data_IF_404330069610
#
_entry.id   IF_404330069610
#
_cell.length_a   1.000
_cell.length_b   1.000
_cell.length_c   1.000
_cell.angle_alpha   90.00
_cell.angle_beta   90.00
_cell.angle_gamma   90.00
#
_symmetry.space_group_name_H-M   'P 1'
#
loop_
_entity.id
_entity.type
_entity.pdbx_description
1 polymer ?
#
# COMPACT_ATOMS: atom_id res chain seq x y z
N UNK A 1 23.47 2.10 -23.97
CA UNK A 1 22.44 1.38 -23.21
C UNK A 1 21.01 1.25 -23.65
N UNK A 2 20.36 0.57 -23.80
CA UNK A 2 19.00 0.62 -24.70
C UNK A 2 17.92 0.84 -23.17
N UNK A 3 17.36 1.87 -23.26
CA UNK A 3 16.22 2.26 -22.05
C UNK A 3 15.04 1.08 -22.21
N UNK A 4 14.86 -0.16 -21.77
CA UNK A 4 13.92 -0.81 -21.52
C UNK A 4 12.99 -0.03 -21.84
N UNK A 5 11.91 0.10 -22.66
CA UNK A 5 10.08 0.72 -22.38
C UNK A 5 9.59 0.19 -21.15
N UNK A 6 9.07 0.65 -20.02
CA UNK A 6 8.48 -0.10 -19.36
C UNK A 6 7.41 -0.70 -19.71
N UNK A 7 7.37 -1.70 -18.95
CA UNK A 7 6.57 -2.65 -19.77
C UNK A 7 5.21 -2.51 -18.95
N UNK A 8 4.21 -1.54 -19.64
CA UNK A 8 3.36 -1.44 -19.46
C UNK A 8 2.08 -2.74 -19.74
N UNK A 9 1.94 -3.56 -20.13
CA UNK A 9 1.50 -5.05 -20.35
C UNK A 9 0.92 -5.29 -19.01
N UNK A 10 1.42 -4.89 -17.72
CA UNK A 10 0.42 -5.48 -16.25
C UNK A 10 -0.29 -4.75 -15.92
N UNK A 11 -0.44 -3.49 -16.53
CA UNK A 11 -1.19 -2.41 -16.41
C UNK A 11 -2.64 -2.66 -17.39
N UNK A 12 -2.31 -3.21 -18.53
CA UNK A 12 -3.14 -3.19 -19.47
C UNK A 12 -3.56 -4.74 -19.35
N UNK A 13 -3.03 -5.62 -18.29
CA UNK A 13 -3.48 -6.89 -18.35
C UNK A 13 -5.40 -6.77 -18.11
N UNK A 14 -6.16 -7.06 -19.37
CA UNK A 14 -7.15 -7.25 -18.77
C UNK A 14 -7.07 -8.44 -17.68
N UNK A 15 -7.96 -8.46 -16.66
CA UNK A 15 -8.04 -9.82 -15.76
C UNK A 15 -9.60 -10.12 -16.05
N UNK A 16 -9.83 -10.84 -16.39
CA UNK A 16 -11.09 -11.87 -16.59
C UNK A 16 -12.06 -11.14 -15.12
N UNK A 17 -11.43 -10.87 -14.13
CA UNK A 17 -11.86 -10.38 -12.96
C UNK A 17 -13.35 -9.68 -13.20
N UNK A 18 -14.51 -9.89 -12.22
CA UNK A 18 -15.96 -8.75 -12.41
C UNK A 18 -15.61 -7.17 -12.21
N UNK A 19 -16.22 -6.58 -13.20
CA UNK A 19 -15.53 -5.01 -12.62
C UNK A 19 -16.14 -4.75 -11.40
N UNK A 20 -15.52 -4.11 -10.59
CA UNK A 20 -15.43 -3.51 -9.56
C UNK A 20 -16.59 -2.36 -9.33
N UNK A 21 -17.34 -2.52 -8.39
CA UNK A 21 -18.29 -1.48 -7.65
C UNK A 21 -17.45 -0.04 -7.95
N UNK A 22 -17.81 0.76 -8.14
CA UNK A 22 -17.57 2.61 -7.96
C UNK A 22 -17.71 2.64 -6.69
N UNK A 23 -16.50 3.72 -6.56
CA UNK A 23 -15.89 4.30 -5.29
C UNK A 23 -16.66 5.69 -5.22
N UNK A 24 -17.86 5.71 -4.42
CA UNK A 24 -18.81 6.80 -4.64
C UNK A 24 -17.75 8.08 -3.93
N UNK A 25 -17.69 9.45 -4.72
CA UNK A 25 -16.79 10.59 -4.26
C UNK A 25 -16.85 11.00 -2.73
N UNK A 26 -17.51 10.73 -2.04
CA UNK A 26 -17.36 11.06 -0.68
C UNK A 26 -16.64 9.83 0.22
N UNK A 27 -16.52 8.85 -0.08
CA UNK A 27 -15.22 7.88 0.54
C UNK A 27 -14.07 8.13 0.07
N UNK A 28 -13.91 8.37 -1.53
CA UNK A 28 -12.64 8.83 -1.86
C UNK A 28 -12.43 10.12 -0.98
N UNK A 29 -13.09 10.76 -0.55
CA UNK A 29 -12.59 12.52 -0.10
C UNK A 29 -12.31 11.92 1.41
N UNK A 30 -12.83 11.40 1.89
CA UNK A 30 -12.60 10.79 3.53
C UNK A 30 -10.94 9.51 3.15
N UNK A 31 -11.17 9.38 1.86
CA UNK A 31 -9.73 8.32 2.17
C UNK A 31 -8.50 9.52 2.09
N UNK A 32 -9.01 10.13 1.43
CA UNK A 32 -8.04 11.26 1.05
C UNK A 32 -7.83 12.16 2.13
N UNK A 33 -8.45 12.65 2.77
CA UNK A 33 -8.34 12.94 4.09
C UNK A 33 -7.45 12.41 5.25
N UNK A 34 -7.74 10.92 5.14
CA UNK A 34 -6.84 10.09 5.84
C UNK A 34 -5.33 9.49 5.20
N UNK A 35 -5.21 9.74 4.02
CA UNK A 35 -3.72 9.83 3.61
C UNK A 35 -3.25 11.20 3.62
N UNK A 36 -3.85 12.42 3.75
CA UNK A 36 -2.99 13.42 3.62
C UNK A 36 -3.23 13.76 5.66
N UNK A 37 -3.62 13.43 6.19
CA UNK A 37 -3.05 13.45 7.71
C UNK A 37 -1.81 12.70 8.01
N UNK A 38 -1.61 11.19 7.64
CA UNK A 38 -0.92 10.37 7.22
C UNK A 38 0.40 10.97 6.72
N UNK A 39 0.82 11.25 5.36
CA UNK A 39 1.37 11.90 4.78
C UNK A 39 1.86 13.36 5.76
N UNK A 40 1.31 14.00 6.38
CA UNK A 40 1.94 14.88 7.10
C UNK A 40 2.28 14.63 8.45
N UNK A 41 2.40 13.43 8.93
CA UNK A 41 2.78 12.74 10.23
C UNK A 41 3.98 12.20 9.66
N UNK A 42 4.19 11.42 8.12
CA UNK A 42 5.24 11.36 7.40
C UNK A 42 6.13 12.40 7.72
N UNK A 43 5.71 13.68 7.56
CA UNK A 43 6.64 14.82 6.84
C UNK A 43 7.72 15.05 8.45
N UNK A 44 6.46 15.26 8.83
CA UNK A 44 6.47 15.82 10.41
C UNK A 44 7.44 15.12 11.68
N UNK A 45 7.32 13.53 11.50
CA UNK A 45 7.88 13.13 12.36
C UNK A 45 8.02 11.58 11.90
N UNK A 46 8.38 11.30 10.46
CA UNK A 46 9.50 10.05 9.74
C UNK A 46 8.50 8.89 10.20
N UNK A 47 8.82 8.11 9.70
CA UNK A 47 8.69 6.48 9.43
C UNK A 47 7.80 6.02 10.64
N UNK A 48 8.74 5.98 11.26
CA UNK A 48 8.47 5.55 12.89
C UNK A 48 6.60 5.96 13.53
N UNK A 49 6.09 6.94 13.82
CA UNK A 49 5.40 7.72 13.34
C UNK A 49 3.86 7.08 12.04
N UNK A 50 4.72 7.64 11.15
CA UNK A 50 3.80 6.96 10.09
C UNK A 50 2.95 6.16 9.74
N UNK A 51 4.04 4.81 10.13
CA UNK A 51 3.65 3.27 9.67
C UNK A 51 2.91 3.18 11.25
N UNK A 52 2.79 3.24 12.18
CA UNK A 52 1.82 3.28 13.65
C UNK A 52 0.55 3.67 13.02
N UNK A 53 0.73 4.97 12.04
CA UNK A 53 -0.67 5.53 12.03
C UNK A 53 -1.61 4.75 11.10
N UNK A 54 -0.91 3.92 9.74
CA UNK A 54 -1.65 2.68 9.06
C UNK A 54 -1.70 1.71 10.02
N UNK A 55 -1.00 1.31 10.67
CA UNK A 55 -1.42 -0.20 11.30
C UNK A 55 -2.86 0.25 12.94
N UNK A 56 -3.12 1.55 12.46
CA UNK A 56 -4.44 1.93 13.88
C UNK A 56 -5.58 2.10 12.66
N UNK A 57 -5.45 2.65 10.86
CA UNK A 57 -6.40 3.28 10.48
C UNK A 57 -7.48 1.97 10.22
N UNK A 58 -8.54 2.62 10.44
CA UNK A 58 -9.85 1.80 10.59
C UNK A 58 -10.27 2.18 8.81
N UNK A 59 -10.52 1.77 7.98
CA UNK A 59 -11.79 1.37 7.32
C UNK A 59 -12.80 2.77 7.67
N UNK A 60 -13.35 3.54 6.18
CA UNK A 60 -14.08 4.43 6.65
C UNK A 60 -15.42 3.98 6.97
N UNK A 61 -16.28 4.88 7.12
CA UNK A 61 -17.42 4.58 7.00
C UNK A 61 -18.68 3.62 5.93
N UNK A 62 -19.18 3.08 5.37
CA UNK A 62 -19.67 2.22 4.48
C UNK A 62 -18.51 2.38 3.19
N UNK A 63 -17.18 1.62 3.77
CA UNK A 63 -16.40 0.58 2.89
C UNK A 63 -16.58 -0.69 3.05
N UNK A 64 -17.67 -1.14 3.48
CA UNK A 64 -17.15 -2.21 4.29
C UNK A 64 -17.34 -3.65 3.02
N UNK A 65 -18.00 -3.11 1.86
CA UNK A 65 -18.45 -3.72 0.76
C UNK A 65 -17.30 -3.95 -0.43
N UNK A 66 -15.98 -2.87 0.17
CA UNK A 66 -14.87 -3.33 -1.05
C UNK A 66 -13.65 -4.38 0.08
N UNK A 67 -14.41 -4.26 1.37
CA UNK A 67 -13.50 -5.51 2.62
C UNK A 67 -13.79 -6.64 2.02
N UNK A 68 -15.08 -7.07 1.90
CA UNK A 68 -15.70 -8.30 1.21
C UNK A 68 -15.48 -8.48 -0.64
N UNK A 69 -14.18 -7.55 -1.17
CA UNK A 69 -13.72 -8.15 -2.61
C UNK A 69 -13.46 -9.07 -2.68
N UNK A 70 -13.64 -10.43 -3.76
CA UNK A 70 -13.21 -11.07 -4.30
C UNK A 70 -11.12 -10.50 -4.50
N UNK A 71 -9.86 -11.14 -3.98
CA UNK A 71 -8.86 -10.86 -4.62
C UNK A 71 -8.61 -10.04 -5.97
N UNK A 72 -9.03 -11.03 -6.97
CA UNK A 72 -8.84 -10.24 -8.48
C UNK A 72 -9.98 -8.78 -8.45
N UNK A 73 -10.80 -9.14 -8.00
CA UNK A 73 -11.74 -7.70 -8.21
C UNK A 73 -11.25 -6.52 -7.26
N UNK A 74 -10.48 -6.66 -6.10
CA UNK A 74 -10.17 -6.01 -5.10
C UNK A 74 -8.97 -5.55 -5.75
N UNK A 75 -8.06 -5.80 -6.17
CA UNK A 75 -6.92 -6.22 -7.30
C UNK A 75 -6.98 -4.77 -8.21
N UNK A 76 -8.10 -5.06 -9.18
CA UNK A 76 -8.23 -4.56 -10.43
C UNK A 76 -9.08 -2.70 -9.68
N UNK A 77 -10.09 -2.85 -8.60
CA UNK A 77 -10.64 -1.95 -8.01
C UNK A 77 -9.24 -0.77 -7.52
N UNK A 78 -8.35 -1.47 -6.76
CA UNK A 78 -7.11 -0.98 -6.26
C UNK A 78 -6.33 0.03 -7.42
N UNK A 79 -6.13 -0.87 -8.52
CA UNK A 79 -5.39 -0.14 -9.76
C UNK A 79 -5.96 1.59 -10.11
N UNK A 80 -7.74 1.04 -10.61
CA UNK A 80 -8.37 1.87 -10.74
C UNK A 80 -8.47 3.64 -9.55
N UNK A 81 -8.04 3.35 -8.52
CA UNK A 81 -7.92 3.66 -7.03
C UNK A 81 -6.48 4.72 -7.31
N UNK A 82 -5.34 4.24 -7.93
CA UNK A 82 -3.81 4.45 -7.99
C UNK A 82 -4.18 6.51 -8.09
N UNK A 83 -4.67 6.49 -9.62
CA UNK A 83 -4.54 7.95 -9.44
C UNK A 83 -5.06 9.20 -8.31
N UNK A 84 -6.40 8.59 -7.62
CA UNK A 84 -6.87 9.19 -6.66
C UNK A 84 -5.75 9.42 -5.62
N UNK A 85 -5.28 8.64 -5.26
CA UNK A 85 -4.01 8.18 -4.02
C UNK A 85 -3.09 9.28 -4.76
N UNK A 86 -2.32 9.05 -5.73
CA UNK A 86 -1.03 9.95 -6.31
C UNK A 86 -1.75 11.47 -6.42
N UNK A 87 -2.59 11.87 -6.57
CA UNK A 87 -3.43 13.13 -6.32
C UNK A 87 -3.31 13.90 -5.13
N UNK A 88 -3.57 13.14 -4.67
CA UNK A 88 -3.26 13.69 -3.04
C UNK A 88 -1.68 14.06 -2.38
N UNK A 89 -0.78 13.14 -2.56
CA UNK A 89 0.40 12.91 -2.93
C UNK A 89 1.26 13.90 -3.40
N UNK A 90 1.05 14.13 -4.23
CA UNK A 90 1.58 15.27 -5.52
C UNK A 90 0.86 16.36 -5.32
N UNK A 91 -0.05 16.82 -4.57
CA UNK A 91 -0.33 18.34 -3.88
C UNK A 91 0.68 18.22 -2.29
N UNK A 92 0.63 17.55 -2.05
CA UNK A 92 1.74 17.70 -0.57
C UNK A 92 2.68 17.07 -0.52
N UNK A 93 3.63 16.50 -1.91
CA UNK A 93 4.82 16.40 -1.69
C UNK A 93 5.15 15.94 -3.14
N UNK A 94 5.36 16.81 -4.10
CA UNK A 94 5.55 16.49 -5.93
C UNK A 94 6.65 15.94 -5.64
N UNK A 95 8.16 16.37 -5.30
CA UNK A 95 9.37 15.23 -5.17
C UNK A 95 9.24 13.81 -4.46
N UNK A 96 8.42 13.37 -3.85
CA UNK A 96 7.85 12.29 -2.70
C UNK A 96 8.67 11.03 -3.24
N UNK A 97 10.09 10.31 -2.67
CA UNK A 97 10.39 9.54 -2.84
C UNK A 97 9.26 7.52 -3.11
N UNK A 98 9.64 6.56 -3.57
CA UNK A 98 9.37 5.38 -3.29
C UNK A 98 8.44 5.27 -1.81
N UNK A 99 9.23 5.89 -1.08
CA UNK A 99 8.12 5.31 0.70
C UNK A 99 7.04 5.99 0.61
N UNK A 100 7.26 7.56 -0.23
CA UNK A 100 6.07 8.29 -0.26
C UNK A 100 4.63 8.03 -0.71
N UNK A 101 4.79 7.44 -1.72
CA UNK A 101 3.97 6.98 -3.02
C UNK A 101 3.74 5.59 -2.94
N UNK A 102 4.31 4.56 -1.94
CA UNK A 102 3.98 3.28 -1.88
C UNK A 102 2.69 3.95 -0.37
N UNK A 103 3.55 4.70 0.75
CA UNK A 103 2.59 4.65 1.81
C UNK A 103 1.16 4.95 1.62
N UNK A 104 1.27 6.36 0.71
CA UNK A 104 0.07 7.24 0.63
C UNK A 104 -1.17 6.43 0.07
N UNK A 105 -0.58 5.31 -0.91
CA UNK A 105 -1.30 4.63 -1.22
C UNK A 105 -1.95 3.32 -0.86
N UNK A 106 -1.16 2.52 0.48
CA UNK A 106 -1.59 1.46 0.88
C UNK A 106 -2.22 2.95 2.18
N UNK A 107 -2.22 4.06 2.92
CA UNK A 107 -3.10 4.62 3.61
C UNK A 107 -4.67 4.73 2.79
N UNK A 108 -4.43 5.15 1.41
CA UNK A 108 -5.93 5.43 0.91
C UNK A 108 -6.51 3.82 0.68
N UNK A 109 -5.92 3.24 0.40
CA UNK A 109 -6.58 1.87 0.03
C UNK A 109 -6.89 1.51 1.34
N UNK A 110 -6.24 0.84 2.60
CA UNK A 110 -6.83 0.38 3.75
C UNK A 110 -8.27 2.11 4.37
N UNK A 111 -7.81 2.83 4.14
CA UNK A 111 -9.32 3.26 4.24
C UNK A 111 -10.50 3.29 3.26
N UNK A 112 -10.26 2.52 2.08
CA UNK A 112 -11.49 1.92 1.55
C UNK A 112 -11.48 0.51 2.16
N UNK A 113 -10.75 -0.11 2.97
CA UNK A 113 -11.17 -1.01 3.63
C UNK A 113 -10.37 -2.80 2.85
N UNK A 114 -9.31 -2.11 1.87
CA UNK A 114 -8.48 -2.81 1.60
C UNK A 114 -7.32 -3.33 1.74
N UNK A 115 -7.19 -4.68 2.24
CA UNK A 115 -6.00 -5.17 2.96
C UNK A 115 -4.92 -4.76 2.02
N UNK A 116 -4.15 -3.56 1.62
CA UNK A 116 -3.08 -2.67 1.77
C UNK A 116 -1.76 -2.60 2.28
N UNK A 117 -1.02 -3.38 1.95
CA UNK A 117 0.71 -3.75 2.83
C UNK A 117 1.34 -2.46 2.09
N UNK A 118 2.66 -1.48 3.19
CA UNK A 118 3.74 -1.25 2.28
C UNK A 118 4.69 -2.09 2.91
N UNK A 119 4.99 -2.63 1.55
CA UNK A 119 6.81 -3.49 1.71
C UNK A 119 8.09 -2.43 1.32
N UNK A 120 8.60 -2.74 2.77
CA UNK A 120 10.22 -1.69 2.56
C UNK A 120 11.26 -2.42 2.34
N UNK A 121 12.26 -2.90 1.89
CA UNK A 121 13.33 -3.68 1.47
C UNK A 121 14.49 -2.71 0.66
N UNK A 122 15.05 -3.66 1.12
CA UNK A 122 16.86 -3.75 0.61
C UNK A 122 17.52 -4.31 -0.49
N UNK A 123 17.88 -3.40 -1.63
CA UNK A 123 18.58 -4.07 -2.92
C UNK A 123 19.70 -5.13 -2.21
N UNK A 124 19.49 -6.55 -3.20
CA UNK A 124 20.30 -7.89 -2.47
C UNK A 124 21.36 -7.34 -3.31
N UNK A 125 21.85 -6.54 -4.51
CA UNK A 125 23.16 -6.56 -4.82
C UNK A 125 23.26 -4.87 -4.95
N UNK A 126 23.53 -4.26 -3.37
CA UNK A 126 23.91 -2.49 -3.78
C UNK A 126 24.52 -2.23 -4.60
N UNK A 127 24.71 -1.56 -5.95
CA UNK A 127 25.52 -0.83 -6.75
C UNK A 127 25.90 0.22 -6.08
N UNK A 128 25.15 1.03 -5.46
CA UNK A 128 25.02 2.36 -4.84
C UNK A 128 24.41 2.10 -3.29
N UNK A 129 25.61 2.04 -2.26
CA UNK A 129 25.02 2.35 -0.69
C UNK A 129 23.55 3.23 -0.36
N UNK A 130 24.03 4.79 -1.16
CA UNK A 130 23.06 5.30 -1.00
C UNK A 130 21.65 5.60 -1.58
N UNK A 131 20.93 4.35 -2.56
CA UNK A 131 20.08 4.03 -3.05
C UNK A 131 19.65 2.54 -2.70
N UNK A 132 20.29 2.06 -1.85
CA UNK A 132 20.06 0.34 -1.65
C UNK A 132 18.61 0.13 -0.79
N UNK A 133 17.63 0.97 -0.45
CA UNK A 133 16.58 1.41 -0.56
C UNK A 133 14.96 1.17 -0.91
N UNK A 134 14.32 0.58 -0.87
CA UNK A 134 13.28 0.31 -2.07
C UNK A 134 12.00 0.37 -1.04
N UNK A 135 10.93 0.70 -1.59
CA UNK A 135 9.42 0.60 -1.08
C UNK A 135 8.63 1.30 -2.55
N UNK A 136 7.61 -0.19 -2.04
CA UNK A 136 6.24 -0.51 -2.91
C UNK A 136 4.65 -1.21 -1.98
N UNK A 137 3.97 -1.04 -2.91
CA UNK A 137 2.39 -0.92 -2.35
C UNK A 137 2.13 -2.64 -2.44
N UNK A 138 1.32 -3.65 -1.88
CA UNK A 138 1.15 -4.96 -1.90
C UNK A 138 -0.35 -4.96 -1.91
N UNK A 139 -1.37 -5.66 -2.70
CA UNK A 139 -2.52 -6.05 -2.49
C UNK A 139 -2.46 -7.59 -2.46
N UNK A 140 -2.67 -8.40 -1.75
CA UNK A 140 -2.86 -9.91 -1.67
C UNK A 140 -1.49 -10.33 -2.76
N UNK A 141 -0.36 -9.97 -2.49
CA UNK A 141 0.94 -10.24 -3.04
C UNK A 141 1.22 -9.39 -4.30
N UNK A 142 0.25 -8.31 -4.82
CA UNK A 142 0.35 -7.86 -6.21
C UNK A 142 1.26 -6.67 -6.19
N UNK A 143 1.82 -6.18 -6.71
CA UNK A 143 2.76 -5.10 -6.33
C UNK A 143 2.00 -4.18 -7.42
N UNK A 144 1.71 -2.72 -6.71
CA UNK A 144 0.46 -2.39 -7.23
C UNK A 144 1.24 -0.54 -8.11
N UNK A 145 1.92 -0.50 -7.40
CA UNK A 145 2.69 1.03 -7.92
C UNK A 145 4.29 0.92 -8.45
N UNK A 146 4.54 -0.36 -8.66
CA UNK A 146 5.93 -0.72 -9.23
C UNK A 146 6.11 -2.01 -10.47
N UNK A 147 6.82 -2.51 -11.10
CA UNK A 147 7.42 -3.62 -11.58
C UNK A 147 6.89 -4.72 -10.87
N UNK A 148 6.40 -5.94 -11.06
CA UNK A 148 6.37 -6.92 -10.03
C UNK A 148 7.96 -7.95 -10.01
N UNK A 149 8.66 -7.77 -11.05
CA UNK A 149 10.11 -7.39 -10.49
C UNK A 149 10.81 -6.94 -9.48
N UNK A 150 10.75 -6.56 -9.04
CA UNK A 150 11.04 -5.10 -7.50
C UNK A 150 11.00 -6.79 -6.79
N UNK A 151 9.95 -7.42 -6.47
CA UNK A 151 10.47 -8.43 -5.49
C UNK A 151 11.30 -9.48 -5.48
N UNK A 152 12.09 -9.95 -6.40
CA UNK A 152 13.10 -10.68 -7.13
C UNK A 152 14.91 -9.99 -6.59
N UNK A 153 14.78 -8.68 -6.69
CA UNK A 153 16.10 -7.45 -6.86
C UNK A 153 16.10 -7.45 -4.93
N UNK A 154 15.06 -7.50 -4.56
CA UNK A 154 15.37 -6.83 -3.38
C UNK A 154 14.88 -7.88 -1.85
N UNK A 155 15.68 -7.56 -0.70
CA UNK A 155 15.49 -8.58 0.34
C UNK A 155 14.27 -7.60 1.32
N UNK A 156 13.22 -8.34 1.42
CA UNK A 156 12.45 -7.03 2.47
C UNK A 156 12.73 -7.03 3.91
N UNK A 157 12.53 -6.07 4.61
CA UNK A 157 13.04 -5.38 5.55
C UNK A 157 11.66 -5.38 6.70
N UNK A 158 10.70 -5.07 6.01
CA UNK A 158 9.16 -4.67 6.67
C UNK A 158 8.39 -5.28 5.86
N UNK A 159 7.01 -4.95 6.15
CA UNK A 159 5.78 -4.99 5.88
C UNK A 159 4.85 -4.81 7.00
N UNK A 160 4.58 -3.55 6.29
CA UNK A 160 3.12 -2.66 7.16
C UNK A 160 1.80 -2.59 6.57
N UNK A 161 0.54 -2.93 7.26
CA UNK A 161 -0.63 -3.11 7.19
C UNK A 161 -1.51 -2.49 7.95
N UNK A 162 -2.85 -2.34 7.54
CA UNK A 162 -3.92 -1.66 8.39
C UNK A 162 -4.25 -2.44 10.13
N UNK A 163 -3.73 -4.15 9.36
CA UNK A 163 -4.31 -4.99 10.38
C UNK A 163 -3.48 -5.80 11.03
N UNK A 164 -2.04 -5.51 11.11
CA UNK A 164 -0.45 -5.89 11.74
C UNK A 164 -0.90 -6.16 13.23
N UNK A 165 -2.07 -4.93 13.78
CA UNK A 165 -2.27 -5.17 14.98
C UNK A 165 -2.99 -6.26 15.89
N UNK A 166 -4.11 -6.46 14.93
CA UNK A 166 -4.87 -7.63 14.96
C UNK A 166 -4.18 -8.91 14.84
N UNK A 167 -3.98 -9.55 14.06
CA UNK A 167 -2.99 -10.65 13.71
C UNK A 167 -2.00 -10.78 14.77
N UNK A 168 -1.21 -9.16 15.36
CA UNK A 168 -0.20 -10.03 16.21
C UNK A 168 -0.25 -10.42 17.35
N UNK A 169 -2.03 -9.59 18.07
CA UNK A 169 -2.78 -9.47 19.20
C UNK A 169 -2.79 -11.19 19.36
N UNK A 170 -3.73 -11.39 18.20
CA UNK A 170 -4.08 -13.25 17.94
C UNK A 170 -3.33 -14.08 17.97
N UNK A 171 -1.67 -13.92 17.46
CA UNK A 171 -0.40 -14.94 17.27
C UNK A 171 0.03 -14.84 18.78
N UNK A 172 -0.30 -13.58 19.74
CA UNK A 172 0.81 -13.22 21.20
C UNK A 172 -0.54 -13.89 21.59
N UNK A 173 -2.03 -13.97 21.76
CA UNK A 173 -2.76 -14.97 22.63
C UNK A 173 -2.70 -16.03 22.51
N UNK A 174 -2.06 -17.12 21.17
CA UNK A 174 -1.83 -18.39 20.73
C UNK A 174 -0.57 -19.16 22.11
N UNK A 175 0.56 -18.10 21.89
CA UNK A 175 1.70 -18.86 22.85
C UNK A 175 1.55 -18.71 24.10
N UNK A 176 0.60 -17.76 25.00
CA UNK A 176 0.57 -18.13 26.18
C UNK A 176 -0.18 -19.19 26.85
N UNK A 177 -1.23 -19.60 26.00
CA UNK A 177 -2.35 -20.71 25.98
C UNK A 177 -1.41 -22.29 25.96
N UNK A 178 -0.38 -21.99 24.89
CA UNK A 178 0.74 -23.09 25.01
C UNK A 178 1.58 -23.54 26.18
N UNK A 179 1.61 -22.80 26.68
CA UNK A 179 3.02 -22.80 27.93
C UNK A 179 1.89 -23.04 29.31
N UNK A 180 1.15 -23.46 29.37
CA UNK A 180 0.36 -24.13 30.77
C UNK A 180 -0.23 -25.79 30.39
#
# INVERSE_FOLDING_TARGET
>A
MRHRAPDWAFLLASSDAPAPPPVPMGLRIRAAVHTARAMRILQKHGWGPAHRYLQQLRPVPGSDRYAALPPPTAIRLARQEILWSQLVRRILEPDGLCLARSFSLAVYLSALGLPCEVTVARELVANNPEFGFHSWAELYGEVLNDAPVVQRGFRVLQRVSADDTAARRAAGTQIDMATD
#
